data_IF_271543583368
#
_entry.id   IF_271543583368
#
_cell.length_a   1.000
_cell.length_b   1.000
_cell.length_c   1.000
_cell.angle_alpha   90.00
_cell.angle_beta   90.00
_cell.angle_gamma   90.00
#
_symmetry.space_group_name_H-M   'P 1'
#
loop_
_entity.id
_entity.type
_entity.pdbx_description
1 polymer ?
#
# COMPACT_ATOMS: atom_id res chain seq x y z
N UNK A 1 3.72 0.06 -12.14
CA UNK A 1 3.80 -1.52 -12.76
C UNK A 1 4.50 -1.44 -14.36
N UNK A 2 4.03 -0.43 -14.62
CA UNK A 2 4.80 -0.77 -16.42
C UNK A 2 6.14 -0.80 -16.15
N UNK A 3 6.78 0.49 -14.95
CA UNK A 3 8.23 0.96 -14.78
C UNK A 3 8.73 -0.30 -14.19
N UNK A 4 8.14 -0.89 -13.36
CA UNK A 4 8.66 -1.95 -12.58
C UNK A 4 9.38 -3.30 -13.38
N UNK A 5 8.88 -3.10 -14.56
CA UNK A 5 8.72 -4.37 -15.58
C UNK A 5 8.26 -5.99 -15.20
N UNK A 6 7.58 -5.85 -16.28
CA UNK A 6 6.35 -7.01 -16.61
C UNK A 6 6.93 -8.38 -16.16
N UNK A 7 6.01 -9.10 -15.17
CA UNK A 7 6.57 -10.24 -14.80
C UNK A 7 7.53 -10.51 -13.73
N UNK A 8 8.02 -9.19 -12.96
CA UNK A 8 8.89 -9.08 -12.22
C UNK A 8 8.07 -9.30 -10.50
N UNK A 9 9.34 -9.70 -9.75
CA UNK A 9 8.39 -9.96 -8.01
C UNK A 9 7.64 -8.72 -8.16
N UNK A 10 8.15 -7.35 -8.22
CA UNK A 10 7.59 -6.01 -8.04
C UNK A 10 6.40 -5.90 -8.62
N UNK A 11 6.44 -6.09 -9.76
CA UNK A 11 4.88 -6.41 -10.86
C UNK A 11 4.03 -7.20 -10.24
N UNK A 12 4.34 -8.56 -9.95
CA UNK A 12 2.98 -9.56 -9.12
C UNK A 12 2.66 -8.84 -7.64
N UNK A 13 3.83 -8.28 -6.81
CA UNK A 13 3.27 -7.57 -5.89
C UNK A 13 2.31 -6.63 -5.93
N UNK A 14 2.21 -6.07 -6.98
CA UNK A 14 1.61 -4.87 -7.67
C UNK A 14 0.45 -4.80 -8.27
N UNK A 15 0.57 -6.20 -9.13
CA UNK A 15 -0.97 -6.74 -9.16
C UNK A 15 -1.64 -7.17 -8.31
N UNK A 16 -1.35 -7.95 -7.53
CA UNK A 16 -2.20 -8.11 -5.97
C UNK A 16 -2.55 -7.13 -5.40
N UNK A 17 -2.11 -6.31 -4.78
CA UNK A 17 -2.33 -5.16 -4.50
C UNK A 17 -3.66 -4.35 -5.43
N UNK A 18 -3.65 -4.33 -6.68
CA UNK A 18 -4.58 -4.03 -7.37
C UNK A 18 -5.81 -4.48 -7.57
N UNK A 19 -5.51 -5.85 -6.98
CA UNK A 19 -6.94 -6.69 -7.18
C UNK A 19 -7.63 -6.36 -5.71
N UNK A 20 -6.25 -5.86 -4.63
CA UNK A 20 -7.15 -6.22 -3.59
C UNK A 20 -7.83 -4.45 -3.23
N UNK A 21 -7.43 -3.96 -4.23
CA UNK A 21 -8.27 -2.27 -4.01
C UNK A 21 -9.53 -2.33 -4.90
N UNK A 22 -9.63 -3.30 -6.08
CA UNK A 22 -10.64 -3.49 -6.75
C UNK A 22 -11.84 -3.88 -5.55
N UNK A 23 -11.69 -4.64 -4.43
CA UNK A 23 -12.42 -5.12 -3.30
C UNK A 23 -12.54 -3.98 -2.53
N UNK A 24 -11.75 -2.94 -1.76
CA UNK A 24 -11.72 -2.34 -1.26
C UNK A 24 -12.82 -0.95 -2.16
N UNK A 25 -12.29 -1.01 -3.34
CA UNK A 25 -13.57 0.18 -3.80
C UNK A 25 -15.06 -0.40 -4.04
N UNK A 26 -15.25 -1.76 -4.46
CA UNK A 26 -16.75 -2.26 -4.08
C UNK A 26 -17.11 -2.36 -2.79
N UNK A 27 -16.08 -2.16 -1.20
CA UNK A 27 -16.84 -1.90 -0.33
C UNK A 27 -17.49 -0.46 -0.04
N UNK A 28 -16.36 0.22 -0.67
CA UNK A 28 -16.19 1.79 -0.37
C UNK A 28 -18.01 2.48 -1.45
N UNK A 29 -18.14 1.84 -2.02
CA UNK A 29 -18.78 1.54 -3.02
C UNK A 29 -20.21 1.52 -2.88
N UNK A 30 -20.72 0.91 -2.07
CA UNK A 30 -21.80 0.16 -1.38
C UNK A 30 -22.29 1.21 0.00
N UNK A 31 -23.76 1.15 -0.67
CA UNK A 31 -24.40 1.83 0.60
C UNK A 31 -24.63 1.14 1.90
N UNK A 32 -24.74 1.78 3.04
CA UNK A 32 -24.67 0.90 4.45
C UNK A 32 -26.01 -0.07 4.48
N UNK A 33 -26.71 0.60 4.02
CA UNK A 33 -28.23 -0.84 4.27
C UNK A 33 -27.91 -1.68 3.19
N UNK A 34 -26.69 -1.67 2.40
CA UNK A 34 -26.47 -3.25 1.55
C UNK A 34 -25.25 -3.40 2.19
N UNK A 35 -24.54 -3.31 2.85
CA UNK A 35 -23.74 -4.08 3.84
C UNK A 35 -23.23 -5.16 4.05
N UNK A 36 -24.51 -5.54 4.16
CA UNK A 36 -25.13 -7.26 4.37
C UNK A 36 -24.55 -8.22 3.53
N UNK A 37 -24.93 -7.28 2.28
CA UNK A 37 -24.57 -7.86 0.47
C UNK A 37 -23.31 -8.20 0.35
N UNK A 38 -22.45 -7.64 1.53
CA UNK A 38 -20.81 -7.65 0.73
C UNK A 38 -20.42 -9.32 0.94
N UNK A 39 -19.45 -9.70 0.56
CA UNK A 39 -18.90 -11.04 0.46
C UNK A 39 -17.56 -11.16 0.44
N UNK A 40 -16.69 -11.52 2.06
CA UNK A 40 -15.52 -10.84 2.09
C UNK A 40 -14.29 -11.50 0.90
N UNK A 41 -13.43 -10.79 0.56
CA UNK A 41 -12.38 -11.17 -0.47
C UNK A 41 -12.68 -10.91 -1.82
N UNK A 42 -14.03 -10.23 -2.17
CA UNK A 42 -14.83 -10.20 -3.41
C UNK A 42 -15.09 -8.10 -3.36
N UNK A 43 -16.29 -8.92 -2.14
CA UNK A 43 -16.27 -6.94 -2.52
C UNK A 43 -16.12 -6.69 -0.26
N UNK A 44 -15.75 -7.16 0.02
CA UNK A 44 -15.18 -6.85 1.41
C UNK A 44 -13.84 -7.40 1.91
N UNK A 45 -13.57 -6.13 1.96
CA UNK A 45 -12.15 -5.97 2.84
C UNK A 45 -11.97 -6.68 4.04
N UNK A 46 -10.89 -8.09 3.79
CA UNK A 46 -10.71 -8.99 4.80
C UNK A 46 -9.95 -8.39 6.07
N UNK A 47 -9.89 -8.96 7.76
CA UNK A 47 -8.25 -9.12 8.45
C UNK A 47 -7.22 -9.54 7.56
N UNK A 48 -7.20 -10.47 7.04
CA UNK A 48 -6.31 -11.33 6.27
C UNK A 48 -5.80 -10.40 5.26
N UNK A 49 -6.92 -9.85 4.51
CA UNK A 49 -6.26 -9.08 3.47
C UNK A 49 -4.65 -8.31 4.22
N UNK A 50 -5.12 -7.78 5.27
CA UNK A 50 -4.70 -6.39 6.19
C UNK A 50 -3.20 -7.29 6.76
N UNK A 51 -3.32 -8.70 7.25
CA UNK A 51 -2.15 -9.17 7.56
C UNK A 51 -1.44 -9.44 6.71
N UNK A 52 -2.07 -9.76 5.42
CA UNK A 52 -1.11 -10.15 4.27
C UNK A 52 -0.22 -9.21 3.57
N UNK A 53 -1.10 -7.90 3.58
CA UNK A 53 0.05 -6.64 3.75
C UNK A 53 1.23 -6.54 4.62
N UNK A 54 0.97 -6.78 5.73
CA UNK A 54 2.05 -6.81 6.98
C UNK A 54 3.01 -7.86 6.83
N UNK A 55 2.49 -9.06 6.69
CA UNK A 55 3.65 -10.46 6.36
C UNK A 55 4.37 -9.47 4.83
N UNK A 56 3.99 -9.16 4.12
CA UNK A 56 4.54 -8.72 2.73
C UNK A 56 5.91 -7.65 3.42
N UNK A 57 5.79 -6.76 4.48
CA UNK A 57 6.52 -5.64 4.88
C UNK A 57 7.67 -6.51 5.55
N UNK A 58 7.27 -7.69 6.58
CA UNK A 58 7.90 -8.02 7.15
C UNK A 58 9.04 -8.87 6.47
N UNK A 59 8.63 -9.21 5.27
CA UNK A 59 9.22 -10.15 4.38
C UNK A 59 10.05 -9.18 3.69
N UNK A 60 9.94 -7.88 3.58
CA UNK A 60 11.07 -7.12 2.80
C UNK A 60 12.05 -6.60 3.81
N UNK A 61 11.65 -6.28 4.50
CA UNK A 61 12.33 -5.77 5.90
C UNK A 61 13.26 -6.78 5.87
N UNK A 62 13.08 -8.32 5.78
CA UNK A 62 14.65 -9.29 5.77
C UNK A 62 15.45 -9.23 4.84
N UNK A 63 15.20 -8.42 3.76
CA UNK A 63 15.85 -8.45 2.45
C UNK A 63 16.81 -7.43 2.07
N UNK A 64 16.60 -6.16 2.92
CA UNK A 64 17.49 -5.23 3.26
C UNK A 64 17.40 -4.48 4.43
N UNK A 65 18.05 -3.54 4.58
CA UNK A 65 18.35 -2.47 6.13
C UNK A 65 17.70 -1.04 5.60
N UNK A 66 16.13 -0.92 6.23
CA UNK A 66 15.45 0.43 5.79
C UNK A 66 16.25 1.22 6.71
N UNK A 67 15.72 2.67 5.73
CA UNK A 67 16.90 3.96 6.29
C UNK A 67 15.94 4.23 7.78
N UNK A 68 16.41 5.12 8.86
CA UNK A 68 15.76 5.36 10.02
C UNK A 68 15.57 6.98 9.91
N UNK A 69 16.17 7.11 9.06
CA UNK A 69 15.87 8.77 8.80
C UNK A 69 14.91 9.05 7.91
N UNK A 70 14.43 10.54 7.51
CA UNK A 70 13.66 11.11 6.51
C UNK A 70 14.65 10.70 5.52
N UNK A 71 13.70 10.43 4.55
CA UNK A 71 14.42 10.33 3.05
C UNK A 71 14.48 10.94 2.31
N UNK A 72 14.73 11.84 1.03
CA UNK A 72 14.96 12.10 0.17
C UNK A 72 14.94 10.87 -1.13
N UNK A 73 13.12 11.26 -1.50
CA UNK A 73 12.33 10.30 -2.39
C UNK A 73 13.18 10.59 -4.08
N UNK A 74 13.32 9.65 -4.96
CA UNK A 74 13.93 9.64 -6.40
C UNK A 74 14.89 9.66 -6.76
N UNK A 75 15.22 8.39 -6.18
CA UNK A 75 16.62 7.61 -6.80
C UNK A 75 16.50 7.03 -8.53
N UNK A 76 14.91 6.73 -8.32
CA UNK A 76 15.29 5.83 -9.37
C UNK A 76 13.34 6.23 -9.78
N UNK A 77 12.85 6.37 -10.78
CA UNK A 77 12.21 6.65 -11.45
C UNK A 77 10.51 5.47 -10.62
N UNK A 78 10.81 4.02 -10.63
CA UNK A 78 10.31 3.34 -10.02
C UNK A 78 9.57 3.73 -8.10
N UNK A 79 11.02 3.70 -7.45
CA UNK A 79 10.82 4.19 -6.36
C UNK A 79 9.86 5.66 -5.89
N UNK A 80 10.20 6.76 -6.77
CA UNK A 80 9.66 7.70 -7.43
C UNK A 80 8.21 7.28 -7.42
N UNK A 81 7.62 6.38 -8.18
CA UNK A 81 6.31 6.51 -8.45
C UNK A 81 5.90 5.65 -7.58
N UNK A 82 5.89 4.88 -6.97
CA UNK A 82 6.01 4.23 -5.46
C UNK A 82 6.01 4.91 -4.51
N UNK A 83 6.56 6.19 -3.96
CA UNK A 83 6.05 7.10 -3.05
C UNK A 83 5.13 8.37 -3.35
N UNK A 84 4.58 8.44 -4.66
CA UNK A 84 3.48 9.16 -5.27
C UNK A 84 2.40 8.07 -5.02
N UNK A 85 2.51 6.67 -5.06
CA UNK A 85 1.02 6.04 -4.79
C UNK A 85 1.03 5.69 -3.04
N UNK A 86 2.28 6.20 -2.24
CA UNK A 86 2.18 6.05 -0.38
C UNK A 86 1.06 7.10 -0.19
N UNK A 87 1.52 8.29 -1.09
CA UNK A 87 0.75 9.47 -0.59
C UNK A 87 -0.61 9.34 -1.09
N UNK A 88 -1.02 9.15 -2.18
CA UNK A 88 -2.18 8.66 -2.80
C UNK A 88 -2.92 7.86 -1.63
N UNK A 89 -2.09 6.86 -1.07
CA UNK A 89 -2.86 5.72 -0.51
C UNK A 89 -3.20 6.34 0.91
N UNK A 90 -2.45 7.54 1.94
CA UNK A 90 -2.81 7.96 2.54
C UNK A 90 -4.03 9.22 2.72
N UNK A 91 -3.55 9.55 1.14
CA UNK A 91 -5.10 10.41 1.38
C UNK A 91 -6.49 10.21 1.41
N UNK A 92 -6.27 8.64 0.35
CA UNK A 92 -7.18 7.67 0.35
C UNK A 92 -8.47 7.19 1.73
N UNK A 93 -6.97 7.11 2.41
CA UNK A 93 -7.24 7.03 4.08
C UNK A 93 -7.82 7.62 4.36
N UNK A 94 -7.84 8.72 4.35
CA UNK A 94 -8.54 10.35 5.11
C UNK A 94 -10.18 10.53 4.95
N UNK A 95 -9.88 10.15 3.77
CA UNK A 95 -11.32 10.46 2.74
C UNK A 95 -12.12 8.94 3.15
N UNK A 96 -11.17 8.04 3.37
CA UNK A 96 -12.54 6.71 3.88
C UNK A 96 -12.89 6.66 4.88
N UNK A 97 -12.06 7.54 5.99
CA UNK A 97 -12.61 7.40 7.49
C UNK A 97 -14.32 7.66 7.62
N UNK A 98 -14.82 8.27 6.97
CA UNK A 98 -16.16 8.56 7.50
C UNK A 98 -17.28 7.43 6.44
N UNK A 99 -16.64 6.96 5.73
CA UNK A 99 -17.44 6.59 4.43
C UNK A 99 -17.21 4.89 4.94
N UNK A 100 -16.09 4.14 5.57
CA UNK A 100 -16.01 3.52 6.39
C UNK A 100 -15.39 2.39 7.39
N UNK A 101 -16.18 3.70 8.54
CA UNK A 101 -16.14 3.27 9.71
C UNK A 101 -15.84 1.72 10.52
N UNK A 102 -15.31 1.68 11.51
CA UNK A 102 -15.09 0.38 12.14
C UNK A 102 -16.18 -0.22 12.48
N UNK A 103 -16.25 -1.75 12.62
CA UNK A 103 -15.34 -2.65 12.27
C UNK A 103 -15.10 -2.81 10.67
N UNK A 104 -15.31 -1.99 10.06
CA UNK A 104 -14.21 -2.17 8.26
C UNK A 104 -12.96 -2.07 8.55
N UNK A 105 -12.43 -3.55 7.47
CA UNK A 105 -11.19 -3.19 7.40
C UNK A 105 -10.71 -2.00 6.47
N UNK A 106 -11.16 -1.33 5.62
CA UNK A 106 -11.21 -0.41 4.55
C UNK A 106 -9.77 0.10 5.16
N UNK A 107 -9.99 0.88 5.88
CA UNK A 107 -9.10 2.08 6.52
C UNK A 107 -7.60 1.69 6.89
N UNK A 108 -7.81 0.03 7.96
CA UNK A 108 -6.63 -0.24 8.05
C UNK A 108 -5.76 -1.11 7.02
N UNK A 109 -6.64 -1.25 6.52
CA UNK A 109 -5.90 -1.54 4.54
C UNK A 109 -5.00 -0.91 4.11
N UNK A 110 -6.01 0.58 3.98
CA UNK A 110 -4.99 1.67 3.49
C UNK A 110 -3.89 2.10 4.03
N UNK A 111 -4.13 2.15 5.33
CA UNK A 111 -3.22 2.72 6.32
C UNK A 111 -1.79 1.45 6.09
N UNK A 112 -1.82 -0.04 6.44
CA UNK A 112 -0.97 -0.59 5.87
C UNK A 112 -0.16 -1.14 4.46
N UNK A 113 -1.09 -0.57 3.55
CA UNK A 113 -0.53 -0.20 2.17
C UNK A 113 0.23 0.58 2.26
N UNK A 114 -0.09 1.92 2.59
CA UNK A 114 0.92 3.40 2.71
C UNK A 114 2.17 2.92 2.87
N UNK A 115 2.37 2.11 4.23
CA UNK A 115 3.81 1.59 4.97
C UNK A 115 4.24 0.59 4.15
N UNK A 116 3.69 -0.62 3.15
CA UNK A 116 4.34 -1.21 2.14
C UNK A 116 4.73 -0.61 0.86
N UNK A 117 4.05 0.34 0.45
CA UNK A 117 4.71 1.21 -1.06
C UNK A 117 5.75 2.20 0.05
N UNK A 118 6.04 2.69 1.00
CA UNK A 118 7.07 3.65 1.39
C UNK A 118 8.37 2.37 1.76
N UNK A 119 8.54 1.26 2.07
CA UNK A 119 9.00 0.03 2.20
C UNK A 119 9.09 -1.15 0.93
N UNK A 120 8.42 -0.99 -0.14
CA UNK A 120 8.63 -1.19 -1.84
C UNK A 120 9.32 -0.05 -2.01
N UNK A 121 9.34 1.05 -1.80
CA UNK A 121 10.27 2.78 -2.52
C UNK A 121 11.54 2.80 -1.94
N UNK A 122 11.72 2.24 -0.79
CA UNK A 122 13.25 2.12 -0.05
C UNK A 122 14.08 1.13 -0.55
N UNK A 123 13.15 -0.15 -1.15
CA UNK A 123 13.94 -1.65 -1.49
C UNK A 123 14.26 -0.83 -2.70
N UNK A 124 13.18 -0.32 -3.51
CA UNK A 124 13.39 -0.01 -5.05
C UNK A 124 15.06 1.12 -5.07
N UNK A 125 15.47 2.06 -4.15
CA UNK A 125 15.94 2.88 -3.70
C UNK A 125 17.46 1.73 -4.43
N UNK A 126 17.81 1.03 -3.61
CA UNK A 126 18.79 0.47 -3.16
C UNK A 126 19.57 1.32 -2.26
N UNK A 127 20.19 2.18 -2.31
CA UNK A 127 20.56 3.25 -1.32
C UNK A 127 19.68 4.45 -0.98
N UNK A 128 19.15 4.38 -0.09
CA UNK A 128 18.41 6.12 0.24
C UNK A 128 19.23 7.06 0.92
N UNK A 129 19.06 8.39 -0.11
CA UNK A 129 19.59 9.30 0.26
C UNK A 129 19.05 9.96 1.49
N UNK A 130 19.63 10.18 2.90
CA UNK A 130 19.45 10.55 3.84
C UNK A 130 18.58 12.70 3.82
N UNK A 131 18.11 13.09 4.48
CA UNK A 131 17.73 14.41 4.33
C UNK A 131 18.80 15.10 4.88
N UNK A 132 19.36 14.40 6.43
CA UNK A 132 20.78 15.17 6.85
C UNK A 132 21.52 14.83 6.34
N UNK A 133 21.91 14.49 4.90
CA UNK A 133 23.16 14.39 4.38
C UNK A 133 23.23 15.79 3.10
N UNK A 134 21.84 16.36 3.23
CA UNK A 134 21.79 17.25 1.85
C UNK A 134 21.46 18.57 2.83
N UNK A 135 21.23 18.48 4.24
CA UNK A 135 21.25 19.98 4.66
C UNK A 135 22.65 20.55 5.59
#
# INVERSE_FOLDING_TARGET
RAEAGKGTELDDLLVHIMRDLWVLMAELATLPENRHKLVGGKSLVTAEMVTHLEEMIDSLDERFTPPTDFVVPGQNKVAALLDVGRTVARRAERHSLAAAPAPSQACPYLNRLSDLLWTLARWQDGVSLSVKDVI
#
